data_IF_695304719846
#
_entry.id   IF_695304719846
#
_cell.length_a   1.000
_cell.length_b   1.000
_cell.length_c   1.000
_cell.angle_alpha   90.00
_cell.angle_beta   90.00
_cell.angle_gamma   90.00
#
_symmetry.space_group_name_H-M   'P 1'
#
loop_
_entity.id
_entity.type
_entity.pdbx_description
1 polymer ?
#
# COMPACT_ATOMS: atom_id res chain seq x y z
N UNK A 1 -17.71 4.96 3.21
CA UNK A 1 -16.69 5.47 4.21
C UNK A 1 -16.76 4.36 5.71
N UNK A 2 -16.20 4.50 6.45
CA UNK A 2 -16.11 3.10 6.95
C UNK A 2 -16.65 3.59 8.67
N UNK A 3 -17.24 2.95 8.87
CA UNK A 3 -18.24 3.21 10.14
C UNK A 3 -17.36 2.60 11.61
N UNK A 4 -17.37 3.26 12.69
CA UNK A 4 -16.98 3.26 13.83
C UNK A 4 -17.85 1.75 14.23
N UNK A 5 -16.44 0.93 14.93
CA UNK A 5 -17.00 0.02 15.79
C UNK A 5 -17.48 -1.74 15.04
N UNK A 6 -17.55 -1.02 13.58
CA UNK A 6 -18.18 -1.90 12.55
C UNK A 6 -16.52 -2.49 11.80
N UNK A 7 -16.08 -1.67 11.16
CA UNK A 7 -15.10 -1.50 10.26
C UNK A 7 -13.70 -1.23 10.99
N UNK A 8 -13.93 -0.37 12.10
CA UNK A 8 -12.34 0.36 13.12
C UNK A 8 -12.66 0.25 14.29
N UNK A 9 -11.74 0.29 14.89
CA UNK A 9 -11.82 0.74 16.35
C UNK A 9 -11.29 1.89 16.65
N UNK A 10 -11.50 2.80 18.09
CA UNK A 10 -10.65 3.94 17.78
C UNK A 10 -10.17 4.08 19.42
N UNK A 11 -9.48 3.91 20.24
CA UNK A 11 -8.69 3.83 21.63
C UNK A 11 -7.88 5.12 21.20
N UNK A 12 -7.56 5.52 22.64
CA UNK A 12 -6.49 6.21 23.27
C UNK A 12 -5.17 5.26 24.12
N UNK A 13 -4.08 5.80 23.60
CA UNK A 13 -3.17 5.04 23.97
C UNK A 13 -2.69 6.02 24.85
N UNK A 14 -1.91 5.87 26.32
CA UNK A 14 -0.94 6.24 27.31
C UNK A 14 0.49 6.04 27.27
N UNK A 15 0.81 5.06 26.76
CA UNK A 15 2.27 4.47 26.86
C UNK A 15 3.43 4.94 26.16
N UNK A 16 2.68 5.64 25.07
CA UNK A 16 3.86 7.15 24.56
C UNK A 16 3.56 8.09 24.69
N UNK A 17 3.00 9.20 25.39
CA UNK A 17 2.04 10.02 25.00
C UNK A 17 0.75 9.75 24.95
N UNK A 18 -0.27 10.60 24.79
CA UNK A 18 -1.35 10.56 24.38
C UNK A 18 -1.83 10.24 22.95
N UNK A 19 -1.65 8.97 22.62
CA UNK A 19 -2.25 9.01 21.23
C UNK A 19 -3.59 8.41 21.10
N UNK A 20 -4.60 9.09 19.86
CA UNK A 20 -5.28 8.39 19.28
C UNK A 20 -4.74 7.01 18.18
N UNK A 21 -5.12 5.72 18.39
CA UNK A 21 -5.03 4.94 18.02
C UNK A 21 -6.40 4.25 17.31
N UNK A 22 -6.24 4.13 15.47
CA UNK A 22 -7.75 3.88 14.85
C UNK A 22 -7.09 2.31 14.62
N UNK A 23 -7.46 1.54 14.69
CA UNK A 23 -7.29 -0.04 13.96
C UNK A 23 -8.39 -0.54 13.25
N UNK A 24 -7.94 -0.98 12.24
CA UNK A 24 -9.11 -1.67 11.40
C UNK A 24 -9.62 -2.94 12.33
N UNK A 25 -10.61 -3.11 11.86
CA UNK A 25 -11.26 -4.47 12.09
C UNK A 25 -11.59 -5.93 11.40
N UNK A 26 -11.54 -5.05 9.86
CA UNK A 26 -10.98 -5.89 8.57
C UNK A 26 -10.12 -5.46 7.75
N UNK A 27 -9.29 -5.73 7.08
CA UNK A 27 -8.02 -5.56 6.29
C UNK A 27 -8.62 -4.18 5.97
N UNK A 28 -7.84 -2.84 5.64
CA UNK A 28 -7.78 -2.15 4.46
C UNK A 28 -7.92 -2.18 3.10
N UNK A 29 -8.27 -1.67 2.55
CA UNK A 29 -9.02 -2.00 0.99
C UNK A 29 -6.66 -1.80 0.23
N UNK A 30 -6.16 -2.59 -0.51
CA UNK A 30 -5.34 -2.19 -0.67
C UNK A 30 -5.40 -1.65 -2.40
N UNK A 31 -4.35 -1.12 -2.57
CA UNK A 31 -4.22 -0.16 -4.23
C UNK A 31 -4.30 -1.10 -5.08
N UNK A 32 -4.81 -1.84 -5.98
CA UNK A 32 -4.31 -2.55 -7.31
C UNK A 32 -3.23 -1.68 -7.82
N UNK A 33 -2.39 -2.88 -8.44
CA UNK A 33 -1.07 -2.90 -9.19
C UNK A 33 -1.21 -1.73 -10.17
N UNK A 34 -1.21 -0.13 -10.08
CA UNK A 34 -1.37 1.22 -10.99
C UNK A 34 -0.73 0.30 -12.36
N UNK A 35 0.52 -0.02 -11.97
CA UNK A 35 1.29 -0.37 -13.84
C UNK A 35 0.46 -1.45 -14.53
N UNK A 36 -0.27 -1.89 -14.18
CA UNK A 36 -1.41 -2.73 -14.95
C UNK A 36 -2.71 -2.03 -14.87
N UNK A 37 -3.17 -1.08 -14.83
CA UNK A 37 -4.26 -0.16 -14.97
C UNK A 37 -4.96 -0.55 -13.87
N UNK A 38 -4.65 -1.28 -12.50
CA UNK A 38 -5.48 -0.71 -11.80
C UNK A 38 -5.64 0.51 -11.04
N UNK A 39 -6.45 0.76 -9.61
CA UNK A 39 -7.08 2.04 -9.38
C UNK A 39 -5.84 1.96 -7.87
N UNK A 40 -4.93 3.16 -7.75
CA UNK A 40 -4.84 3.37 -6.18
C UNK A 40 -6.21 3.78 -5.08
N UNK A 41 -6.13 3.02 -4.42
CA UNK A 41 -7.13 3.33 -3.29
C UNK A 41 -6.12 3.97 -2.05
N UNK A 42 -6.62 5.54 -1.56
CA UNK A 42 -5.88 6.07 -0.86
C UNK A 42 -7.35 5.99 0.49
N UNK A 43 -6.42 5.94 1.78
CA UNK A 43 -7.24 6.11 2.78
C UNK A 43 -7.21 7.64 3.68
N UNK A 44 -7.59 8.40 3.69
CA UNK A 44 -8.06 9.35 4.53
C UNK A 44 -8.67 8.82 5.91
N UNK A 45 -7.82 9.75 7.13
CA UNK A 45 -8.36 9.83 8.79
C UNK A 45 -8.05 11.08 8.56
N UNK A 46 -9.21 11.95 9.12
CA UNK A 46 -9.22 12.64 9.80
C UNK A 46 -9.87 12.68 11.30
N UNK A 47 -9.69 14.01 11.84
CA UNK A 47 -9.61 14.42 13.17
C UNK A 47 -10.39 15.61 13.62
N UNK A 48 -11.59 15.44 14.10
CA UNK A 48 -12.57 16.75 14.46
C UNK A 48 -12.67 17.75 15.73
N UNK A 49 -12.33 18.50 16.03
CA UNK A 49 -12.67 19.50 16.85
C UNK A 49 -13.82 18.95 17.96
N UNK A 50 -14.75 17.79 17.51
CA UNK A 50 -15.32 17.16 18.13
C UNK A 50 -14.89 16.49 19.60
N UNK A 51 -13.38 15.90 19.22
CA UNK A 51 -12.51 15.37 20.44
C UNK A 51 -12.54 16.33 21.11
N UNK A 52 -12.57 15.87 22.57
CA UNK A 52 -12.38 16.52 23.77
C UNK A 52 -11.52 16.23 24.73
N UNK A 53 -11.19 17.01 25.62
CA UNK A 53 -9.48 16.92 26.89
C UNK A 53 -10.86 16.61 27.80
N UNK A 54 -10.37 15.82 28.93
CA UNK A 54 -11.46 15.81 30.32
C UNK A 54 -11.88 16.82 30.68
N UNK A 55 -11.64 18.26 30.34
CA UNK A 55 -12.22 19.13 30.95
C UNK A 55 -13.51 19.83 29.97
N UNK A 56 -13.71 18.85 28.86
CA UNK A 56 -14.75 19.33 28.22
C UNK A 56 -14.29 20.26 26.92
N UNK A 57 -12.35 20.67 26.91
CA UNK A 57 -11.92 21.60 25.92
C UNK A 57 -11.91 21.14 24.62
N UNK A 58 -12.52 21.26 23.35
CA UNK A 58 -12.05 20.97 22.12
C UNK A 58 -10.77 20.83 21.63
N UNK A 59 -10.12 19.72 21.23
CA UNK A 59 -9.16 20.04 20.69
C UNK A 59 -8.60 20.79 18.97
N UNK A 60 -7.91 21.75 19.03
CA UNK A 60 -7.64 22.88 18.23
C UNK A 60 -6.39 22.55 17.28
N UNK A 61 -6.32 23.13 16.14
CA UNK A 61 -4.86 22.90 15.33
C UNK A 61 -4.00 23.73 15.88
N UNK A 62 -3.17 22.55 15.23
CA UNK A 62 -1.81 23.28 15.49
C UNK A 62 -1.46 24.69 14.63
N UNK A 63 -0.70 25.47 14.49
CA UNK A 63 -0.93 26.23 14.03
C UNK A 63 0.03 26.30 13.10
N UNK A 64 1.43 25.20 12.86
CA UNK A 64 1.75 24.28 11.27
C UNK A 64 0.49 23.78 10.42
N UNK A 65 -0.46 23.15 11.16
CA UNK A 65 -1.18 22.79 10.32
C UNK A 65 -2.51 23.59 9.89
N UNK A 66 -2.65 24.41 10.47
CA UNK A 66 -3.29 25.78 10.38
C UNK A 66 -2.71 26.49 9.20
N UNK A 67 -1.59 26.74 8.86
CA UNK A 67 -1.03 27.43 7.86
C UNK A 67 -0.76 26.17 6.89
N UNK A 68 -0.85 24.71 6.98
CA UNK A 68 -1.15 24.02 5.69
C UNK A 68 -2.72 24.11 5.21
N UNK A 69 -3.42 24.16 5.72
CA UNK A 69 -5.10 23.84 5.48
C UNK A 69 -5.41 25.13 4.95
N UNK A 70 -4.49 26.18 5.55
CA UNK A 70 -4.53 27.84 4.39
C UNK A 70 -3.85 27.88 3.30
N UNK A 71 -3.21 27.05 2.96
CA UNK A 71 -2.00 26.57 2.00
C UNK A 71 -1.35 28.09 2.18
N UNK A 72 -0.88 28.88 3.37
CA UNK A 72 -0.02 29.69 3.56
C UNK A 72 1.42 28.83 2.98
N UNK A 73 2.26 29.75 1.97
CA UNK A 73 3.35 28.92 1.84
C UNK A 73 4.50 29.24 3.19
N UNK A 74 5.09 28.31 2.72
CA UNK A 74 6.67 28.55 3.66
C UNK A 74 7.33 28.93 2.90
N UNK A 75 8.38 29.97 3.58
CA UNK A 75 9.42 30.65 3.48
C UNK A 75 10.20 30.88 4.66
N UNK A 76 11.06 30.20 4.74
CA UNK A 76 12.36 29.86 5.62
C UNK A 76 13.05 30.15 5.21
N UNK A 77 13.57 30.39 4.17
CA UNK A 77 14.43 30.67 3.44
C UNK A 77 15.83 29.29 3.36
N UNK A 78 14.61 28.50 3.26
CA UNK A 78 15.49 27.18 3.28
C UNK A 78 14.73 26.37 1.96
N UNK A 79 14.95 26.74 0.50
CA UNK A 79 14.34 26.73 -0.85
C UNK A 79 14.05 24.68 -0.92
N UNK A 80 14.65 23.96 0.14
CA UNK A 80 14.32 22.27 0.33
C UNK A 80 13.29 22.42 1.17
N UNK A 81 13.36 22.92 2.70
CA UNK A 81 12.47 23.09 3.76
C UNK A 81 10.90 23.53 3.26
N UNK A 82 11.01 24.35 2.54
CA UNK A 82 9.85 25.04 1.83
C UNK A 82 9.32 24.70 0.69
N UNK A 83 10.06 23.38 -0.24
CA UNK A 83 9.54 23.00 -1.02
C UNK A 83 8.49 21.79 -0.67
N UNK A 84 9.39 21.12 0.05
CA UNK A 84 8.39 20.03 0.87
C UNK A 84 7.78 20.50 2.19
N UNK A 85 7.45 21.52 2.61
CA UNK A 85 6.31 22.30 3.32
C UNK A 85 5.09 22.56 2.50
N UNK A 86 5.51 23.46 1.35
CA UNK A 86 4.69 23.50 0.19
C UNK A 86 3.97 22.08 -0.38
N UNK A 87 4.70 21.29 -0.68
CA UNK A 87 3.99 20.22 -1.16
C UNK A 87 3.00 19.34 -0.24
N UNK A 88 3.39 19.43 1.43
CA UNK A 88 2.73 18.72 2.26
C UNK A 88 1.08 19.00 2.54
N UNK A 89 1.65 21.35 2.14
CA UNK A 89 0.65 21.81 2.10
C UNK A 89 -0.95 21.57 1.25
N UNK A 90 -0.20 21.67 0.02
CA UNK A 90 -1.02 20.72 -0.86
C UNK A 90 -1.92 19.55 -0.99
N UNK A 91 -1.09 18.51 -0.63
CA UNK A 91 -2.05 17.46 -0.10
C UNK A 91 -2.98 17.38 1.24
N UNK A 92 -2.95 18.26 2.01
CA UNK A 92 -3.68 18.71 3.20
C UNK A 92 -4.59 19.17 2.68
N UNK A 93 -4.44 20.47 1.65
CA UNK A 93 -5.57 21.28 0.85
C UNK A 93 -6.31 20.05 -0.03
N UNK A 94 -6.08 19.16 -0.90
CA UNK A 94 -6.46 18.35 -1.01
C UNK A 94 -7.29 17.24 -0.74
N UNK A 95 -7.08 17.06 1.03
CA UNK A 95 -7.47 16.22 1.48
C UNK A 95 -9.19 16.80 2.13
N UNK A 96 -8.86 17.93 2.54
CA UNK A 96 -9.48 19.16 3.37
C UNK A 96 -11.42 19.29 2.07
N UNK A 97 -10.35 19.60 0.90
CA UNK A 97 -11.40 19.37 -0.68
C UNK A 97 -12.52 17.89 -0.38
N UNK A 98 -11.48 17.06 -0.72
CA UNK A 98 -12.40 15.62 -0.32
C UNK A 98 -13.34 15.44 0.71
N UNK A 99 -12.88 15.80 2.23
CA UNK A 99 -13.93 15.73 2.92
C UNK A 99 -14.80 16.57 2.38
N UNK A 100 -14.67 18.12 2.73
CA UNK A 100 -15.89 19.10 2.12
C UNK A 100 -16.99 18.60 1.24
N UNK A 101 -16.23 17.78 -0.13
CA UNK A 101 -17.06 17.10 -0.90
C UNK A 101 -17.90 15.82 -0.19
N UNK A 102 -17.56 15.52 1.17
CA UNK A 102 -18.23 13.97 1.69
C UNK A 102 -19.14 15.04 2.81
N UNK A 103 -19.27 16.18 2.87
CA UNK A 103 -20.43 17.09 3.86
C UNK A 103 -19.32 17.63 4.97
N UNK A 104 -18.50 16.92 4.97
CA UNK A 104 -17.55 17.70 6.48
C UNK A 104 -17.36 18.92 6.11
N UNK A 105 -16.94 19.77 7.25
CA UNK A 105 -17.11 21.09 7.26
C UNK A 105 -15.38 21.45 7.62
N UNK A 106 -14.37 21.76 6.54
CA UNK A 106 -13.24 21.68 6.87
C UNK A 106 -12.77 22.79 7.90
N UNK A 107 -13.44 23.82 8.59
CA UNK A 107 -13.10 24.51 9.66
C UNK A 107 -13.07 23.32 10.70
N UNK A 108 -13.73 22.11 11.09
CA UNK A 108 -13.64 21.53 11.96
C UNK A 108 -12.52 20.07 11.87
N UNK A 109 -11.63 20.12 10.82
CA UNK A 109 -10.69 19.24 11.08
C UNK A 109 -9.72 19.61 11.71
N UNK A 110 -9.42 18.96 12.50
CA UNK A 110 -7.94 19.47 13.33
C UNK A 110 -6.46 19.18 12.76
N UNK A 111 -6.64 17.53 11.84
CA UNK A 111 -5.56 17.28 11.60
C UNK A 111 -6.10 15.85 10.39
N UNK A 112 -5.49 16.08 9.65
CA UNK A 112 -5.78 14.62 8.29
C UNK A 112 -4.61 13.91 7.99
N UNK A 113 -4.56 12.90 7.91
CA UNK A 113 -3.55 12.16 7.16
C UNK A 113 -4.12 11.36 6.05
N UNK A 114 -3.52 11.38 4.63
CA UNK A 114 -3.79 9.87 3.99
C UNK A 114 -2.39 9.41 3.81
N UNK A 115 -3.16 8.29 3.62
CA UNK A 115 -2.51 6.85 3.16
C UNK A 115 -2.52 5.84 1.98
N UNK A 116 -2.24 4.92 1.86
CA UNK A 116 -2.24 3.96 0.77
C UNK A 116 -1.97 2.78 1.50
N UNK A 117 -2.35 1.41 1.01
CA UNK A 117 -2.23 0.16 1.12
C UNK A 117 -1.66 -0.50 0.41
N UNK A 118 -0.09 -0.81 0.32
CA UNK A 118 0.28 -1.86 -1.14
C UNK A 118 -0.28 -3.01 -0.90
N UNK A 119 -0.31 -3.84 -2.34
CA UNK A 119 -1.30 -4.99 -2.36
C UNK A 119 0.38 -5.57 -2.45
N UNK A 120 0.36 -6.87 -1.64
CA UNK A 120 1.55 -7.85 -1.58
C UNK A 120 0.96 -8.46 -2.69
N UNK A 121 -0.14 -9.02 -3.05
CA UNK A 121 -0.49 -10.25 -3.51
C UNK A 121 -0.87 -10.10 -5.47
N UNK A 122 -0.67 -8.86 -5.66
CA UNK A 122 -0.62 -8.32 -6.88
C UNK A 122 0.97 -8.51 -7.53
N UNK A 123 1.94 -7.88 -7.06
CA UNK A 123 3.49 -8.50 -7.20
C UNK A 123 3.65 -9.76 -7.26
N UNK A 124 3.08 -10.69 -6.69
CA UNK A 124 3.32 -11.96 -6.40
C UNK A 124 2.55 -12.78 -7.31
N UNK A 125 1.15 -12.77 -7.68
CA UNK A 125 0.70 -13.10 -8.79
C UNK A 125 0.88 -12.74 -10.19
N UNK A 126 1.60 -11.35 -10.62
CA UNK A 126 2.04 -10.84 -11.79
C UNK A 126 3.30 -11.82 -12.09
N UNK A 127 4.25 -11.71 -11.09
CA UNK A 127 5.32 -12.90 -11.09
C UNK A 127 4.91 -14.54 -11.34
N UNK A 128 3.97 -14.71 -10.80
CA UNK A 128 3.28 -15.74 -10.79
C UNK A 128 2.60 -16.46 -12.30
N UNK A 129 2.19 -15.18 -13.11
CA UNK A 129 1.89 -14.93 -14.09
C UNK A 129 2.52 -15.24 -15.11
N UNK A 130 3.56 -14.04 -15.03
CA UNK A 130 5.27 -14.18 -15.94
C UNK A 130 5.76 -15.33 -16.26
N UNK A 131 5.75 -15.94 -15.18
CA UNK A 131 6.53 -17.46 -14.61
C UNK A 131 5.47 -18.92 -15.85
N UNK A 132 4.58 -18.60 -15.39
CA UNK A 132 3.83 -19.41 -15.59
C UNK A 132 3.46 -19.82 -16.69
N UNK A 133 2.38 -18.44 -17.27
CA UNK A 133 1.68 -18.28 -18.30
C UNK A 133 1.91 -17.71 -19.74
N UNK A 134 2.87 -16.38 -19.53
CA UNK A 134 3.41 -15.89 -20.50
C UNK A 134 4.66 -15.43 -20.52
N UNK A 135 5.69 -15.74 -19.86
CA UNK A 135 6.80 -15.32 -19.05
C UNK A 135 8.01 -16.21 -20.01
N UNK A 136 9.58 -15.71 -20.02
CA UNK A 136 9.80 -16.54 -21.03
C UNK A 136 10.41 -17.74 -20.42
N UNK A 137 9.87 -18.46 -19.31
CA UNK A 137 9.74 -19.45 -18.67
C UNK A 137 8.80 -20.48 -18.87
N UNK A 138 7.28 -19.70 -19.41
CA UNK A 138 6.35 -20.42 -19.70
C UNK A 138 6.28 -21.51 -20.63
N UNK A 139 7.58 -21.74 -21.37
CA UNK A 139 7.83 -22.82 -22.61
C UNK A 139 8.62 -23.93 -21.91
N UNK A 140 9.38 -23.70 -20.99
CA UNK A 140 10.65 -24.22 -20.34
C UNK A 140 10.20 -25.43 -18.95
N UNK A 141 8.80 -24.70 -18.34
CA UNK A 141 8.05 -25.65 -17.43
C UNK A 141 7.49 -26.97 -17.85
N UNK A 142 7.32 -27.38 -18.91
CA UNK A 142 6.62 -28.77 -18.88
C UNK A 142 7.59 -29.51 -18.27
N UNK A 143 7.97 -30.00 -16.79
CA UNK A 143 8.44 -31.06 -15.97
C UNK A 143 8.00 -32.11 -16.60
N UNK A 144 8.16 -32.68 -17.81
CA UNK A 144 7.80 -34.16 -18.31
C UNK A 144 8.19 -35.10 -17.04
N UNK A 145 7.44 -36.15 -16.29
CA UNK A 145 8.02 -36.99 -15.75
C UNK A 145 8.79 -37.23 -16.46
N UNK A 146 10.07 -37.79 -16.38
CA UNK A 146 11.15 -38.40 -17.36
C UNK A 146 10.85 -40.01 -17.48
N UNK A 147 10.00 -40.60 -17.91
CA UNK A 147 10.11 -42.00 -18.44
C UNK A 147 11.41 -42.62 -18.08
N UNK A 148 11.17 -43.91 -18.42
CA UNK A 148 12.78 -44.79 -18.62
C UNK A 148 12.92 -44.39 -19.74
N UNK A 149 12.41 -44.53 -20.46
CA UNK A 149 13.04 -44.30 -22.32
C UNK A 149 13.76 -42.70 -22.18
N UNK A 150 13.18 -41.98 -21.39
CA UNK A 150 13.68 -40.39 -21.33
C UNK A 150 15.12 -39.75 -20.55
N UNK A 151 15.50 -40.77 -19.26
CA UNK A 151 16.61 -40.95 -18.84
C UNK A 151 17.43 -41.11 -19.60
N UNK A 152 17.61 -42.78 -20.07
CA UNK A 152 18.53 -43.28 -21.53
C UNK A 152 18.58 -42.02 -22.42
N UNK A 153 17.55 -41.40 -22.73
CA UNK A 153 17.91 -40.27 -23.89
C UNK A 153 18.40 -38.97 -23.37
N UNK A 154 17.97 -38.69 -22.44
CA UNK A 154 19.06 -37.39 -21.18
C UNK A 154 20.79 -38.10 -20.86
N UNK A 155 20.51 -39.02 -21.11
CA UNK A 155 22.42 -39.65 -20.57
C UNK A 155 23.08 -39.78 -22.24
N UNK A 156 22.24 -39.85 -23.29
CA UNK A 156 23.16 -39.97 -24.38
C UNK A 156 22.97 -38.51 -24.69
N UNK A 157 21.88 -37.34 -24.58
CA UNK A 157 21.90 -35.64 -24.62
C UNK A 157 23.09 -34.92 -24.18
N UNK A 158 23.02 -35.63 -22.81
CA UNK A 158 24.86 -34.92 -21.68
C UNK A 158 25.88 -35.65 -22.09
N UNK A 159 26.08 -36.85 -22.98
CA UNK A 159 27.77 -36.73 -23.01
C UNK A 159 27.61 -38.32 -22.20
N UNK A 160 27.34 -38.46 -21.00
CA UNK A 160 27.42 -39.60 -20.24
C UNK A 160 27.39 -40.85 -21.05
N UNK A 161 26.54 -41.28 -21.68
CA UNK A 161 26.36 -42.34 -22.49
C UNK A 161 26.45 -42.43 -24.18
N UNK A 162 27.18 -43.17 -24.46
CA UNK A 162 26.63 -43.48 -25.78
C UNK A 162 25.65 -44.20 -26.48
N UNK A 163 24.76 -44.05 -27.75
CA UNK A 163 23.92 -44.42 -27.45
C UNK A 163 23.73 -45.95 -27.63
N UNK A 164 24.87 -46.52 -28.17
CA UNK A 164 24.84 -47.93 -27.80
C UNK A 164 24.46 -48.57 -26.32
N UNK A 165 25.42 -47.55 -25.72
CA UNK A 165 25.57 -47.84 -24.18
C UNK A 165 23.82 -47.87 -23.55
N UNK A 166 23.53 -46.88 -24.23
CA UNK A 166 21.46 -46.65 -23.92
C UNK A 166 20.87 -47.61 -24.26
N UNK A 167 20.96 -48.22 -25.10
CA UNK A 167 20.16 -49.02 -25.75
C UNK A 167 19.99 -50.76 -25.02
N UNK A 168 21.62 -51.09 -24.05
CA UNK A 168 21.26 -51.57 -23.29
C UNK A 168 21.22 -51.85 -21.55
N UNK A 169 20.44 -50.57 -21.41
CA UNK A 169 19.60 -50.00 -20.12
C UNK A 169 18.03 -50.56 -19.87
N UNK A 170 17.83 -51.47 -18.66
CA UNK A 170 16.07 -52.19 -18.93
C UNK A 170 14.83 -51.17 -18.79
#
# INVERSE_FOLDING_TARGET
>A
EFQADSDYSVSMSKSVGYQIVVRPRIPWPASDNVSLGGQSRGILVAVTNGVRDFRGNPIIRSDQYDRMANQISSDTGNVSIDSFANSVGAMVGSSLQLLASQGMNPADIVVSNSFTCQSVNDVIDEAVSDTLDSGPFATTTSIGLPTVDTVAGFLVATGVLTPEQAAGLP
#
